data_IF_094538418955
#
_entry.id   IF_094538418955
#
_cell.length_a   1.000
_cell.length_b   1.000
_cell.length_c   1.000
_cell.angle_alpha   90.00
_cell.angle_beta   90.00
_cell.angle_gamma   90.00
#
_symmetry.space_group_name_H-M   'P 1'
#
loop_
_entity.id
_entity.type
_entity.pdbx_description
1 polymer ?
#
# COMPACT_ATOMS: atom_id res chain seq x y z
N UNK A 1 -30.98 -70.92 4.69
CA UNK A 1 -30.73 -71.52 3.42
C UNK A 1 -31.95 -69.97 2.65
N UNK A 2 -30.65 -69.25 2.13
CA UNK A 2 -30.95 -68.27 0.71
C UNK A 2 -32.26 -67.81 0.19
N UNK A 3 -32.46 -65.79 0.41
CA UNK A 3 -32.29 -65.47 -0.76
C UNK A 3 -31.89 -63.65 -1.05
N UNK A 4 -30.96 -63.49 -1.52
CA UNK A 4 -31.11 -62.41 -1.97
C UNK A 4 -32.22 -61.62 -2.89
N UNK A 5 -32.36 -60.33 -2.53
CA UNK A 5 -33.04 -59.54 -3.73
C UNK A 5 -31.97 -57.63 -3.64
N UNK A 6 -31.40 -57.36 -4.75
CA UNK A 6 -31.09 -56.10 -4.46
C UNK A 6 -31.80 -54.80 -3.70
N UNK A 7 -31.19 -53.82 -3.35
CA UNK A 7 -32.14 -52.68 -4.61
C UNK A 7 -31.07 -51.54 -5.25
N UNK A 8 -31.60 -51.43 -6.20
CA UNK A 8 -31.65 -50.22 -7.30
C UNK A 8 -30.85 -49.22 -6.83
N UNK A 9 -29.78 -48.25 -7.69
CA UNK A 9 -29.76 -46.80 -7.53
C UNK A 9 -30.36 -45.88 -8.11
N UNK A 10 -30.28 -44.70 -7.30
CA UNK A 10 -30.33 -43.24 -7.89
C UNK A 10 -29.46 -42.60 -6.86
N UNK A 11 -28.74 -41.56 -7.39
CA UNK A 11 -28.62 -40.99 -8.35
C UNK A 11 -28.82 -39.19 -7.79
N UNK A 12 -28.05 -38.33 -6.65
CA UNK A 12 -28.36 -37.55 -6.33
C UNK A 12 -26.61 -37.11 -6.44
N UNK A 13 -26.49 -35.72 -7.27
CA UNK A 13 -24.65 -35.10 -7.26
C UNK A 13 -24.80 -34.57 -5.94
N UNK A 14 -23.53 -34.89 -5.15
CA UNK A 14 -23.66 -34.07 -3.84
C UNK A 14 -22.14 -32.87 -4.37
N UNK A 15 -22.51 -31.76 -4.05
CA UNK A 15 -21.24 -30.76 -4.50
C UNK A 15 -19.72 -30.86 -3.22
N UNK A 16 -19.33 -30.48 -4.33
CA UNK A 16 -18.14 -31.24 -3.49
C UNK A 16 -17.05 -29.41 -2.72
N UNK A 17 -17.72 -29.71 -2.30
CA UNK A 17 -16.97 -28.20 -1.48
C UNK A 17 -15.78 -29.02 -1.03
N UNK A 18 -15.02 -28.35 -2.09
CA UNK A 18 -13.23 -28.64 -0.92
C UNK A 18 -12.77 -27.45 0.08
N UNK A 19 -11.89 -28.71 1.05
CA UNK A 19 -11.16 -27.69 2.68
C UNK A 19 -9.72 -27.30 1.89
N UNK A 20 -10.16 -25.63 2.18
CA UNK A 20 -8.65 -25.32 2.09
C UNK A 20 -7.96 -25.78 3.36
N UNK A 21 -6.60 -26.29 2.82
CA UNK A 21 -5.03 -26.86 3.64
C UNK A 21 -5.05 -25.43 4.27
N UNK A 22 -5.42 -25.55 5.63
CA UNK A 22 -4.85 -24.68 6.62
C UNK A 22 -3.40 -25.67 7.07
N UNK A 23 -2.30 -25.17 6.83
CA UNK A 23 -0.64 -25.56 7.45
C UNK A 23 -0.18 -25.00 8.14
N UNK A 24 -0.40 -25.84 9.67
CA UNK A 24 0.36 -25.31 10.87
C UNK A 24 1.62 -25.69 10.91
N UNK A 25 2.66 -24.55 10.77
CA UNK A 25 4.08 -25.59 11.23
C UNK A 25 4.47 -24.43 12.59
N UNK A 26 4.96 -24.97 13.53
CA UNK A 26 5.45 -24.69 14.98
C UNK A 26 7.02 -25.19 14.51
N UNK A 27 7.71 -23.85 14.83
CA UNK A 27 9.16 -23.32 15.15
C UNK A 27 9.53 -22.83 15.78
N UNK A 28 9.94 -22.71 17.18
CA UNK A 28 10.68 -21.72 17.92
C UNK A 28 11.78 -21.81 18.08
N UNK A 29 13.09 -20.42 17.72
CA UNK A 29 14.18 -20.34 18.01
C UNK A 29 13.97 -18.47 17.78
N UNK A 30 14.51 -18.28 18.78
CA UNK A 30 14.77 -16.74 18.51
C UNK A 30 15.44 -16.00 17.90
N UNK A 31 15.33 -15.99 16.68
CA UNK A 31 16.27 -15.22 15.56
C UNK A 31 15.32 -13.68 15.34
N UNK A 32 15.84 -12.73 14.94
CA UNK A 32 15.08 -11.69 14.86
C UNK A 32 14.05 -11.76 13.70
N UNK A 33 12.96 -11.78 14.05
CA UNK A 33 11.66 -11.96 13.08
C UNK A 33 11.63 -11.88 11.62
N UNK A 34 12.67 -10.69 10.91
CA UNK A 34 12.42 -10.42 9.86
C UNK A 34 14.27 -10.71 9.79
N UNK A 35 15.19 -11.32 8.41
CA UNK A 35 16.10 -11.97 8.03
C UNK A 35 16.56 -10.63 6.69
N UNK A 36 17.77 -10.04 7.97
CA UNK A 36 18.43 -8.23 7.16
C UNK A 36 19.51 -8.72 6.34
N UNK A 37 19.55 -10.16 6.42
CA UNK A 37 21.32 -10.40 5.79
C UNK A 37 21.85 -9.84 4.28
N UNK A 38 20.03 -9.66 3.46
CA UNK A 38 20.73 -8.61 2.11
C UNK A 38 19.36 -8.63 1.61
N UNK A 39 19.00 -7.45 1.08
CA UNK A 39 17.96 -7.07 0.28
C UNK A 39 16.50 -8.17 0.18
N UNK A 40 17.24 -9.18 -0.20
CA UNK A 40 16.32 -10.29 -1.15
C UNK A 40 15.81 -10.82 0.45
N UNK A 41 16.56 -11.30 1.27
CA UNK A 41 16.61 -11.90 2.74
C UNK A 41 15.44 -11.39 3.28
N UNK A 42 15.64 -9.90 3.08
CA UNK A 42 14.25 -9.19 4.20
C UNK A 42 13.28 -9.59 3.03
N UNK A 43 12.88 -9.11 2.12
CA UNK A 43 11.84 -9.62 1.26
C UNK A 43 11.16 -10.51 0.95
N UNK A 44 11.67 -11.41 1.79
CA UNK A 44 11.82 -13.08 1.37
C UNK A 44 10.78 -13.01 2.78
N UNK A 45 11.80 -12.68 4.29
CA UNK A 45 11.18 -13.15 5.49
C UNK A 45 9.97 -12.14 5.73
N UNK A 46 9.70 -11.15 4.69
CA UNK A 46 8.78 -10.33 5.10
C UNK A 46 7.27 -10.84 4.56
N UNK A 47 7.38 -11.08 3.42
CA UNK A 47 6.15 -11.87 2.71
C UNK A 47 5.99 -13.03 2.73
N UNK A 48 6.23 -14.09 4.03
CA UNK A 48 6.77 -15.13 4.06
C UNK A 48 5.34 -15.60 4.49
N UNK A 49 4.79 -16.52 4.60
CA UNK A 49 5.60 -18.11 3.97
C UNK A 49 5.18 -17.63 2.30
N UNK A 50 4.90 -16.70 1.98
CA UNK A 50 4.95 -16.35 0.07
C UNK A 50 6.43 -16.28 -0.54
N UNK A 51 6.49 -17.50 -1.59
CA UNK A 51 7.88 -17.31 -1.88
C UNK A 51 7.82 -15.95 -3.66
N UNK A 52 8.70 -15.24 -3.18
CA UNK A 52 9.01 -13.95 -4.38
C UNK A 52 8.82 -14.21 -5.72
N UNK A 53 8.58 -15.43 -6.06
CA UNK A 53 8.32 -15.95 -7.34
C UNK A 53 7.27 -15.92 -7.28
N UNK A 54 6.25 -16.36 -6.57
CA UNK A 54 4.97 -16.57 -6.74
C UNK A 54 4.34 -15.07 -6.24
N UNK A 55 5.04 -14.07 -5.50
CA UNK A 55 4.26 -12.76 -5.67
C UNK A 55 4.62 -12.20 -6.49
N UNK A 56 5.54 -12.07 -6.94
CA UNK A 56 5.70 -11.38 -8.26
C UNK A 56 5.02 -11.47 -9.54
N UNK A 57 4.73 -12.89 -9.83
CA UNK A 57 4.09 -13.61 -10.54
C UNK A 57 2.05 -13.74 -10.44
N UNK A 58 1.96 -13.58 -9.39
CA UNK A 58 0.27 -13.39 -8.99
C UNK A 58 0.00 -12.53 -8.75
N UNK A 59 0.38 -11.82 -7.73
CA UNK A 59 0.08 -10.54 -6.88
C UNK A 59 0.30 -9.30 -7.44
N UNK A 60 1.44 -8.89 -7.32
CA UNK A 60 2.52 -7.92 -7.25
C UNK A 60 1.81 -7.41 -8.78
N UNK A 61 1.31 -5.54 -8.87
CA UNK A 61 0.45 -4.81 -9.49
C UNK A 61 -0.67 -5.65 -10.18
N UNK A 62 -1.74 -6.60 -9.67
CA UNK A 62 -2.79 -7.75 -9.79
C UNK A 62 -3.75 -7.52 -9.28
N UNK A 63 -3.28 -8.11 -7.83
CA UNK A 63 -4.41 -8.30 -6.91
C UNK A 63 -4.07 -8.13 -5.00
N UNK A 64 -4.97 -7.79 -4.12
CA UNK A 64 -4.37 -7.69 -3.20
C UNK A 64 -3.72 -9.24 -2.45
N UNK A 65 -2.81 -9.30 -1.27
CA UNK A 65 -2.59 -10.22 -0.87
C UNK A 65 -2.50 -10.22 0.56
N UNK A 66 -3.59 -11.25 1.26
CA UNK A 66 -3.57 -10.86 2.57
C UNK A 66 -2.22 -12.27 3.47
N UNK A 67 -1.60 -11.93 4.71
CA UNK A 67 -0.88 -13.22 5.13
C UNK A 67 -1.28 -12.84 6.42
N UNK A 68 -2.17 -13.56 6.89
CA UNK A 68 -2.44 -13.82 8.68
C UNK A 68 -2.15 -14.76 9.51
N UNK A 69 -0.95 -14.13 10.19
CA UNK A 69 0.33 -14.85 10.90
C UNK A 69 -0.56 -15.52 12.40
N UNK A 70 -0.07 -16.38 13.08
CA UNK A 70 -0.33 -16.82 14.28
C UNK A 70 1.19 -16.88 15.14
N UNK A 71 1.88 -15.84 15.04
CA UNK A 71 3.32 -16.31 15.49
C UNK A 71 3.25 -14.75 16.08
N UNK A 72 3.55 -15.17 17.98
CA UNK A 72 3.98 -14.05 19.03
C UNK A 72 5.06 -13.22 18.96
N UNK A 73 6.15 -13.83 18.58
CA UNK A 73 7.51 -13.66 18.38
C UNK A 73 7.62 -12.23 17.08
N UNK A 74 7.04 -12.82 16.30
CA UNK A 74 6.99 -12.02 14.86
C UNK A 74 6.08 -10.40 15.63
N UNK A 75 4.65 -10.37 16.11
CA UNK A 75 3.50 -10.12 16.32
C UNK A 75 4.76 -8.94 17.59
N UNK A 76 5.10 -9.22 18.19
CA UNK A 76 5.90 -8.56 19.37
C UNK A 76 7.10 -7.91 18.66
N UNK A 77 7.73 -8.25 17.59
CA UNK A 77 8.47 -7.31 16.60
C UNK A 77 8.11 -6.71 15.70
N UNK A 78 6.52 -6.74 15.42
CA UNK A 78 6.24 -5.51 14.92
C UNK A 78 5.73 -3.90 15.38
N UNK A 79 5.14 -5.10 16.80
CA UNK A 79 4.86 -3.61 17.67
C UNK A 79 6.00 -2.86 18.58
N UNK A 80 7.34 -3.77 17.97
CA UNK A 80 8.57 -2.65 18.42
C UNK A 80 8.56 -1.69 17.31
N UNK A 81 8.66 -1.79 15.88
CA UNK A 81 8.52 -1.02 14.95
C UNK A 81 8.10 0.40 15.20
N UNK A 82 6.87 0.88 15.85
CA UNK A 82 6.65 1.97 15.81
C UNK A 82 4.86 1.91 17.25
N UNK A 83 5.33 2.35 18.57
CA UNK A 83 4.48 2.56 19.20
C UNK A 83 3.24 3.33 19.79
N UNK A 84 2.12 3.85 19.87
CA UNK A 84 1.72 4.79 20.11
C UNK A 84 2.20 6.25 21.10
N UNK A 85 2.81 5.03 22.06
CA UNK A 85 3.40 5.63 23.52
C UNK A 85 4.92 6.11 22.85
N UNK A 86 5.77 5.76 21.40
CA UNK A 86 6.88 6.61 21.26
C UNK A 86 6.87 8.24 20.68
N UNK A 87 5.54 8.47 20.43
CA UNK A 87 4.74 9.65 20.21
C UNK A 87 5.25 10.55 21.31
N UNK A 88 5.35 10.37 22.63
CA UNK A 88 6.06 11.56 23.78
C UNK A 88 7.06 11.64 23.57
N UNK A 89 8.05 10.92 23.31
CA UNK A 89 9.37 11.27 22.56
C UNK A 89 9.65 12.47 21.88
N UNK A 90 8.86 11.49 20.65
CA UNK A 90 9.40 12.28 19.40
C UNK A 90 9.14 13.54 18.97
N UNK A 91 7.61 13.68 19.73
CA UNK A 91 7.06 15.31 19.73
C UNK A 91 7.85 16.03 20.54
N UNK A 92 8.91 15.82 21.43
CA UNK A 92 9.93 16.82 21.78
C UNK A 92 10.98 17.04 20.95
N UNK A 93 11.19 16.44 19.76
CA UNK A 93 12.35 16.87 18.73
C UNK A 93 11.36 17.95 17.63
N UNK A 94 10.67 18.46 18.23
CA UNK A 94 9.76 19.44 17.05
C UNK A 94 9.18 18.83 15.91
N UNK A 95 7.61 18.53 15.97
CA UNK A 95 7.13 17.86 14.60
C UNK A 95 6.23 19.31 14.29
N UNK A 96 5.72 19.24 13.63
CA UNK A 96 4.88 20.09 12.50
C UNK A 96 3.67 19.40 11.86
N UNK A 97 2.56 19.92 11.86
CA UNK A 97 1.18 19.42 11.76
C UNK A 97 1.63 19.31 10.24
N UNK A 98 0.78 18.81 9.35
CA UNK A 98 1.34 18.75 7.62
C UNK A 98 2.04 17.96 7.18
N UNK A 99 3.50 18.79 7.97
CA UNK A 99 4.57 18.06 7.26
C UNK A 99 4.74 17.00 7.90
N UNK A 100 5.07 16.75 9.39
CA UNK A 100 5.23 15.24 10.02
C UNK A 100 4.21 14.54 10.74
N UNK A 101 3.34 15.25 11.00
CA UNK A 101 1.99 14.60 11.48
C UNK A 101 0.44 15.16 10.94
N UNK A 102 -0.41 14.42 10.65
CA UNK A 102 -1.66 14.58 10.71
C UNK A 102 -2.39 14.34 11.56
N UNK A 103 -3.49 14.98 12.10
CA UNK A 103 -5.06 13.97 13.03
C UNK A 103 -5.77 14.73 11.89
N UNK A 104 -6.53 13.36 11.31
CA UNK A 104 -7.88 13.29 10.50
C UNK A 104 -8.61 12.45 11.09
N UNK A 105 -10.24 12.95 10.42
CA UNK A 105 -11.31 12.24 10.85
C UNK A 105 -12.20 11.76 9.59
N UNK A 106 -12.56 10.56 9.68
CA UNK A 106 -13.71 10.34 8.50
C UNK A 106 -15.34 10.93 9.20
N UNK A 107 -15.94 12.03 8.39
CA UNK A 107 -16.85 12.53 9.02
C UNK A 107 -17.97 13.16 7.37
N UNK A 108 -18.72 11.74 7.80
CA UNK A 108 -19.91 12.10 6.15
C UNK A 108 -19.23 11.73 5.52
N UNK A 109 -18.16 10.44 5.03
CA UNK A 109 -17.53 10.27 3.82
C UNK A 109 -16.51 11.12 3.48
N UNK A 110 -16.23 12.40 4.40
CA UNK A 110 -14.94 13.33 4.29
C UNK A 110 -14.09 13.44 4.94
N UNK A 111 -12.84 13.27 4.44
CA UNK A 111 -11.55 13.72 5.57
C UNK A 111 -11.47 15.03 6.47
N UNK A 112 -11.73 15.08 7.44
CA UNK A 112 -11.48 16.25 8.31
C UNK A 112 -10.43 16.50 8.86
N UNK A 113 -9.31 17.57 8.55
CA UNK A 113 -7.80 17.22 9.41
C UNK A 113 -7.90 18.72 10.44
N UNK A 114 -7.37 18.53 11.46
CA UNK A 114 -7.38 19.20 12.57
C UNK A 114 -5.89 20.43 12.31
N UNK A 115 -6.38 21.35 13.15
CA UNK A 115 -5.29 22.33 12.97
C UNK A 115 -3.75 22.50 12.50
N UNK A 116 -3.23 23.41 11.88
CA UNK A 116 -2.02 23.58 11.58
C UNK A 116 -0.88 24.38 12.97
N UNK A 117 0.27 23.75 12.77
CA UNK A 117 1.46 24.25 13.81
C UNK A 117 2.50 23.60 14.22
N UNK A 118 2.74 23.67 15.32
CA UNK A 118 4.01 22.75 16.06
C UNK A 118 2.83 21.80 16.85
N UNK A 119 3.32 20.57 17.11
CA UNK A 119 2.75 19.42 17.41
C UNK A 119 3.52 19.67 18.43
N UNK A 120 2.16 19.30 19.99
CA UNK A 120 2.29 18.73 21.30
C UNK A 120 1.67 17.76 21.44
N UNK A 121 2.15 16.87 22.46
CA UNK A 121 1.57 15.05 22.28
C UNK A 121 0.64 15.22 23.36
N UNK A 122 0.32 16.66 24.10
CA UNK A 122 -1.30 16.65 24.96
C UNK A 122 -1.69 16.59 24.18
N UNK A 123 -1.90 17.77 23.53
CA UNK A 123 -2.80 18.10 22.10
C UNK A 123 -3.24 16.90 20.87
N UNK A 124 -2.80 16.07 20.60
CA UNK A 124 -2.72 14.71 20.11
C UNK A 124 -3.31 13.75 20.79
N UNK A 125 -2.96 13.79 21.91
CA UNK A 125 -3.99 12.65 22.98
C UNK A 125 -4.97 13.08 23.03
N UNK A 126 -5.52 14.54 23.43
CA UNK A 126 -6.77 14.79 23.80
C UNK A 126 -7.32 14.66 22.29
N UNK A 127 -6.84 15.14 20.64
CA UNK A 127 -7.84 14.96 20.04
C UNK A 127 -8.21 13.29 19.20
N UNK A 128 -6.99 12.75 19.99
CA UNK A 128 -6.89 10.71 20.01
C UNK A 128 -8.27 10.59 20.78
N UNK A 129 -8.30 10.82 22.53
CA UNK A 129 -8.77 10.25 23.18
C UNK A 129 -10.84 10.92 22.93
N UNK A 130 -10.82 12.11 22.87
CA UNK A 130 -11.92 12.72 22.88
C UNK A 130 -12.72 13.09 21.55
N UNK A 131 -11.59 13.55 20.84
CA UNK A 131 -12.11 13.57 19.51
C UNK A 131 -12.39 12.25 18.24
N UNK A 132 -11.76 11.22 18.55
CA UNK A 132 -12.01 10.24 18.05
C UNK A 132 -11.10 10.38 16.76
N UNK A 133 -10.14 11.07 17.17
CA UNK A 133 -9.15 11.18 15.70
C UNK A 133 -7.86 10.52 14.99
N UNK A 134 -7.50 9.98 14.57
CA UNK A 134 -6.69 9.10 13.71
C UNK A 134 -5.25 10.46 13.52
N UNK A 135 -4.10 9.74 14.16
CA UNK A 135 -3.36 10.02 13.99
C UNK A 135 -2.59 9.81 12.71
N UNK A 136 -2.16 10.23 11.93
CA UNK A 136 -1.43 10.09 10.66
C UNK A 136 0.08 10.44 11.06
N UNK A 137 1.17 9.86 11.32
CA UNK A 137 2.59 9.71 10.96
C UNK A 137 3.50 10.02 9.66
N UNK A 138 3.89 11.06 9.49
CA UNK A 138 4.92 10.69 8.29
C UNK A 138 6.51 10.20 8.36
N UNK A 139 6.85 9.71 7.60
CA UNK A 139 8.06 9.14 7.74
C UNK A 139 8.71 8.67 8.66
N UNK A 140 8.26 8.13 9.60
CA UNK A 140 8.56 7.52 11.02
C UNK A 140 10.01 6.95 10.80
N UNK A 141 10.70 6.54 9.74
CA UNK A 141 12.49 5.80 9.54
C UNK A 141 13.27 6.87 10.09
N UNK A 142 12.54 8.07 10.43
CA UNK A 142 13.70 9.39 10.40
C UNK A 142 13.69 9.51 11.78
N UNK A 143 13.44 8.76 12.82
CA UNK A 143 13.18 8.32 14.13
C UNK A 143 13.02 7.30 14.73
N UNK A 144 13.18 6.08 13.97
CA UNK A 144 12.50 4.80 14.63
C UNK A 144 14.25 4.01 13.32
N UNK A 145 15.08 3.57 13.48
CA UNK A 145 16.18 3.09 13.43
C UNK A 145 16.13 1.39 12.85
N UNK A 146 14.69 0.60 13.05
CA UNK A 146 14.45 -0.69 12.91
C UNK A 146 13.66 -0.22 11.03
N UNK A 147 12.86 0.95 11.54
CA UNK A 147 12.29 0.85 9.99
C UNK A 147 13.36 1.95 9.20
N UNK A 148 14.26 2.54 9.77
CA UNK A 148 14.64 3.09 8.51
C UNK A 148 15.73 1.63 7.89
N UNK A 149 16.35 0.75 8.54
CA UNK A 149 17.13 -0.55 8.10
C UNK A 149 16.17 -1.50 7.22
N UNK A 150 14.67 -1.15 7.55
CA UNK A 150 13.98 -2.31 6.77
C UNK A 150 13.74 -1.38 5.76
N UNK A 151 13.28 0.28 5.24
CA UNK A 151 12.89 0.71 4.18
C UNK A 151 14.27 1.05 3.43
N UNK A 152 15.67 1.11 3.86
CA UNK A 152 16.77 0.93 2.80
C UNK A 152 17.05 -0.22 2.32
N UNK A 153 16.87 -1.30 2.89
CA UNK A 153 16.89 -2.54 2.10
C UNK A 153 15.58 -2.88 1.06
N UNK A 154 14.39 -2.24 1.10
CA UNK A 154 13.41 -2.34 0.34
C UNK A 154 13.47 -1.67 -0.57
N UNK A 155 14.55 -0.34 -0.23
CA UNK A 155 14.87 0.82 -1.41
C UNK A 155 15.74 0.05 -2.55
N UNK A 156 17.25 -1.02 -2.28
CA UNK A 156 17.70 -1.43 -2.54
C UNK A 156 17.19 -2.38 -3.65
N UNK A 157 15.95 -3.56 -3.12
CA UNK A 157 15.34 -4.53 -3.43
C UNK A 157 14.77 -4.47 -4.81
N UNK A 158 13.56 -3.29 -4.75
CA UNK A 158 12.73 -2.46 -5.26
C UNK A 158 13.07 -1.55 -6.55
N UNK A 159 14.68 -1.00 -6.28
CA UNK A 159 14.99 -0.15 -6.79
C UNK A 159 14.37 1.27 -7.14
N UNK A 160 13.46 1.55 -6.16
CA UNK A 160 12.48 2.71 -5.92
C UNK A 160 12.35 3.30 -4.74
N UNK A 161 12.34 4.71 -4.36
CA UNK A 161 11.65 5.11 -2.88
C UNK A 161 10.88 4.37 -2.24
N UNK A 162 11.29 4.17 -1.02
CA UNK A 162 10.52 3.90 -0.05
C UNK A 162 10.12 4.14 0.86
N UNK A 163 8.62 4.98 1.29
CA UNK A 163 8.30 5.45 2.17
C UNK A 163 7.39 4.75 3.17
N UNK A 164 7.12 5.70 4.68
CA UNK A 164 6.30 5.00 4.76
C UNK A 164 5.39 5.86 5.89
N UNK A 165 3.87 5.47 6.41
CA UNK A 165 3.00 6.24 7.19
C UNK A 165 2.84 5.29 8.35
N UNK A 166 3.18 6.30 9.47
CA UNK A 166 2.24 4.80 10.59
C UNK A 166 0.58 5.95 10.98
N UNK A 167 -0.08 4.76 11.09
CA UNK A 167 -1.68 5.47 11.29
C UNK A 167 -2.18 4.72 12.84
N UNK A 168 -2.42 5.57 13.91
CA UNK A 168 -3.10 5.10 15.02
C UNK A 168 -4.34 5.87 15.01
N UNK A 169 -5.15 4.76 15.21
CA UNK A 169 -6.81 5.16 15.19
C UNK A 169 -7.54 4.34 16.64
N UNK A 170 -8.25 5.59 17.20
CA UNK A 170 -8.84 4.95 18.20
C UNK A 170 -10.23 3.80 18.40
N UNK A 171 -10.12 3.15 19.14
CA UNK A 171 -11.50 2.08 18.84
C UNK A 171 -12.57 3.08 18.44
N UNK A 172 -13.62 2.31 18.09
CA UNK A 172 -15.02 2.44 17.30
C UNK A 172 -14.99 3.71 16.30
N UNK A 173 -13.60 4.10 15.98
CA UNK A 173 -13.43 5.11 14.39
C UNK A 173 -12.50 5.10 13.68
N UNK A 174 -12.88 5.64 12.30
CA UNK A 174 -12.54 5.68 11.47
C UNK A 174 -11.75 7.49 10.97
N UNK A 175 -10.77 6.94 10.29
CA UNK A 175 -9.83 8.34 10.88
C UNK A 175 -9.88 8.90 8.87
N UNK A 176 -10.41 8.15 7.66
CA UNK A 176 -9.83 8.42 6.13
C UNK A 176 -11.50 7.66 5.39
N UNK A 177 -11.80 8.26 4.98
CA UNK A 177 -12.73 7.92 3.61
C UNK A 177 -12.62 6.58 2.73
N UNK A 178 -13.02 6.29 1.78
CA UNK A 178 -12.88 4.85 0.87
C UNK A 178 -11.52 6.16 -0.19
N UNK A 179 -10.89 5.67 -0.27
CA UNK A 179 -9.90 6.13 -1.04
C UNK A 179 -8.76 4.84 -1.95
N UNK A 180 -8.47 5.22 -2.78
CA UNK A 180 -7.13 4.75 -3.69
C UNK A 180 -5.84 5.59 -3.22
N UNK A 181 -4.32 5.15 -3.41
CA UNK A 181 -3.41 5.78 -3.50
C UNK A 181 -2.59 5.62 -4.58
N UNK A 182 -1.52 5.92 -5.07
CA UNK A 182 -0.72 5.97 -6.45
C UNK A 182 0.64 5.10 -6.17
N UNK A 183 0.48 4.41 -5.14
CA UNK A 183 1.97 3.95 -4.53
C UNK A 183 1.14 2.70 -4.10
N UNK A 184 2.41 1.26 -4.66
CA UNK A 184 2.58 0.25 -4.08
C UNK A 184 2.98 -0.04 -2.53
N UNK A 185 1.64 -0.66 -1.91
CA UNK A 185 1.47 -0.74 -0.58
C UNK A 185 1.84 -2.01 0.18
N UNK A 186 2.73 -2.11 1.52
CA UNK A 186 2.43 -2.99 2.46
C UNK A 186 2.25 -2.55 3.81
N UNK A 187 0.89 -2.78 4.20
CA UNK A 187 0.57 -2.49 5.33
C UNK A 187 1.31 -3.60 6.87
N UNK A 188 1.69 -3.35 7.74
CA UNK A 188 1.70 -4.28 9.01
C UNK A 188 1.21 -3.87 9.92
N UNK A 189 0.10 -4.94 10.50
CA UNK A 189 0.08 -4.28 11.86
C UNK A 189 0.68 -4.54 12.80
N UNK A 190 0.61 -3.51 14.16
CA UNK A 190 1.61 -3.37 15.12
C UNK A 190 1.38 -3.63 16.58
N UNK A 191 -0.28 -2.44 16.45
CA UNK A 191 -0.65 -2.19 17.67
C UNK A 191 -2.27 -2.83 17.90
N UNK A 192 -2.69 -2.80 18.26
CA UNK A 192 -4.21 -3.53 18.74
C UNK A 192 -4.62 -4.55 18.55
N UNK A 193 -6.28 -4.74 19.05
CA UNK A 193 -6.68 -6.30 18.85
C UNK A 193 -7.19 -6.73 17.28
N UNK A 194 -7.80 -5.80 16.41
CA UNK A 194 -8.40 -6.13 15.62
C UNK A 194 -8.38 -4.04 14.56
N UNK A 195 -8.04 -4.10 13.30
CA UNK A 195 -8.53 -3.64 12.58
C UNK A 195 -9.36 -3.97 11.11
N UNK A 196 -10.33 -3.26 11.09
CA UNK A 196 -11.36 -3.95 9.70
C UNK A 196 -11.27 -3.34 8.67
N UNK A 197 -10.68 -3.71 7.47
CA UNK A 197 -10.30 -3.30 6.41
C UNK A 197 -11.57 -3.80 5.23
N UNK A 198 -11.63 -3.01 5.05
CA UNK A 198 -12.86 -3.42 3.15
C UNK A 198 -11.71 -3.30 2.04
N UNK A 199 -11.49 -3.37 1.39
CA UNK A 199 -11.00 -3.55 0.45
C UNK A 199 -11.94 -3.77 -0.87
N UNK A 200 -12.11 -3.12 -2.19
CA UNK A 200 -12.91 -3.04 -3.55
C UNK A 200 -12.16 -2.78 -5.29
N UNK A 201 -13.04 -3.63 -5.60
CA UNK A 201 -12.33 -3.75 -7.01
C UNK A 201 -11.77 -1.65 -7.73
N UNK A 202 -10.56 -1.66 -7.94
CA UNK A 202 -10.15 -0.80 -8.32
C UNK A 202 -11.40 0.54 -10.03
N UNK A 203 -11.51 1.73 -9.05
CA UNK A 203 -12.20 2.52 -10.42
C UNK A 203 -11.32 2.82 -11.53
N UNK A 204 -9.79 3.21 -11.28
CA UNK A 204 -8.72 3.04 -12.17
C UNK A 204 -7.43 2.00 -11.48
N UNK A 205 -7.58 1.16 -12.61
CA UNK A 205 -6.17 0.17 -12.07
C UNK A 205 -5.14 1.21 -12.23
N UNK A 206 -3.94 0.56 -11.65
CA UNK A 206 -2.81 0.81 -11.61
C UNK A 206 -2.31 2.36 -11.54
N UNK A 207 -3.63 3.47 -10.62
CA UNK A 207 -3.87 4.25 -10.64
C UNK A 207 -2.48 5.86 -10.47
N UNK A 208 -2.24 6.51 -11.16
CA UNK A 208 -1.38 7.28 -10.84
C UNK A 208 -0.95 8.24 -9.89
N UNK A 209 -2.43 8.06 -9.66
CA UNK A 209 -2.58 9.38 -8.60
C UNK A 209 -3.42 9.36 -7.54
N UNK A 210 -3.52 9.80 -6.55
CA UNK A 210 -4.25 9.63 -5.27
C UNK A 210 -6.13 10.23 -5.62
N UNK A 211 -6.93 9.27 -5.04
CA UNK A 211 -8.48 9.91 -4.71
C UNK A 211 -9.39 9.29 -3.96
N UNK A 212 -10.02 10.01 -3.62
CA UNK A 212 -10.74 9.79 -2.52
C UNK A 212 -12.45 9.68 -3.49
N UNK A 213 -12.98 8.02 -3.10
CA UNK A 213 -14.19 7.45 -3.67
C UNK A 213 -15.17 7.76 -3.00
N UNK A 214 -16.61 8.40 -3.40
CA UNK A 214 -17.76 8.19 -2.67
C UNK A 214 -18.30 7.07 -2.80
N UNK A 215 -18.87 6.51 -1.42
CA UNK A 215 -19.51 4.83 -1.42
C UNK A 215 -20.67 4.66 -2.96
N UNK A 216 -21.19 5.64 -3.21
CA UNK A 216 -22.47 5.20 -4.13
C UNK A 216 -21.33 4.46 -5.70
N UNK A 217 -20.27 4.65 -5.78
CA UNK A 217 -19.15 4.45 -6.80
C UNK A 217 -18.77 3.09 -6.50
N UNK A 218 -18.04 3.02 -4.80
CA UNK A 218 -17.46 1.46 -5.27
C UNK A 218 -17.72 0.24 -5.00
N UNK A 219 -19.42 0.39 -4.91
CA UNK A 219 -19.97 -1.03 -5.06
C UNK A 219 -19.81 -1.75 -3.97
N UNK A 220 -19.47 -3.12 -3.85
CA UNK A 220 -19.17 -4.05 -2.50
C UNK A 220 -17.94 -4.87 -2.55
N UNK A 221 -17.69 -4.83 -0.92
CA UNK A 221 -15.89 -5.03 -1.10
C UNK A 221 -15.91 -6.34 -1.37
N UNK A 222 -14.66 -6.33 -2.75
CA UNK A 222 -13.87 -7.81 -3.10
C UNK A 222 -13.50 -8.34 -1.52
N UNK A 223 -12.78 -7.97 -0.40
CA UNK A 223 -12.15 -8.46 0.74
C UNK A 223 -13.07 -7.97 1.94
N UNK A 224 -13.42 -8.80 2.67
CA UNK A 224 -13.80 -8.59 4.18
C UNK A 224 -13.02 -8.65 5.13
N UNK A 225 -12.03 -8.61 6.15
CA UNK A 225 -11.22 -8.99 7.14
C UNK A 225 -10.64 -8.26 8.24
N UNK A 226 -9.93 -8.88 9.01
CA UNK A 226 -9.31 -8.07 10.47
C UNK A 226 -7.80 -8.50 10.72
N UNK A 227 -7.09 -7.37 10.55
CA UNK A 227 -5.96 -7.36 10.76
C UNK A 227 -5.47 -7.61 12.16
N UNK A 228 -4.88 -8.45 12.60
CA UNK A 228 -4.18 -8.41 14.20
C UNK A 228 -2.40 -8.31 14.01
N UNK A 229 -2.07 -7.93 15.47
CA UNK A 229 -0.31 -7.20 15.46
C UNK A 229 0.45 -8.66 14.72
N UNK A 230 1.34 -8.80 13.38
CA UNK A 230 1.75 -9.21 12.86
C UNK A 230 1.71 -9.99 11.50
N UNK A 231 0.26 -9.33 11.33
CA UNK A 231 -0.34 -9.88 9.95
C UNK A 231 0.19 -8.57 8.90
N UNK A 232 0.31 -8.70 7.63
CA UNK A 232 0.51 -8.17 6.73
C UNK A 232 -0.44 -8.27 5.68
N UNK A 233 -0.89 -6.98 4.89
CA UNK A 233 -1.39 -6.76 3.60
C UNK A 233 -0.76 -5.96 2.70
N UNK A 234 -0.69 -6.55 1.65
CA UNK A 234 -0.44 -5.81 0.44
C UNK A 234 -1.41 -5.85 -0.58
N UNK A 235 -1.47 -4.77 -1.56
CA UNK A 235 -2.44 -4.59 -2.59
C UNK A 235 -1.76 -3.52 -3.60
N UNK A 236 -1.93 -3.23 -4.55
CA UNK A 236 -1.13 -2.49 -5.80
C UNK A 236 -2.28 -1.43 -5.84
N UNK A 237 -1.43 0.14 -6.34
CA UNK A 237 -2.15 1.69 -6.11
C UNK A 237 -3.35 0.89 -7.54
N UNK A 238 -4.73 2.10 -7.06
CA UNK A 238 -5.54 2.02 -7.75
C UNK A 238 -6.51 1.42 -6.70
N UNK A 239 -5.89 0.38 -5.61
CA UNK A 239 -7.16 -0.71 -5.16
C UNK A 239 -7.86 0.00 -3.86
N UNK A 240 -9.14 0.43 -4.16
CA UNK A 240 -9.99 0.65 -3.56
C UNK A 240 -9.73 0.51 -1.82
N UNK A 241 -9.59 1.72 -0.95
CA UNK A 241 -9.67 0.72 0.86
C UNK A 241 -10.52 1.88 1.93
N UNK A 242 -10.31 1.40 2.72
CA UNK A 242 -11.14 2.32 3.91
C UNK A 242 -11.03 0.94 5.07
N UNK A 243 -10.35 1.61 5.94
CA UNK A 243 -10.26 0.94 7.62
C UNK A 243 -11.07 1.72 8.65
N UNK A 244 -11.69 1.03 9.85
CA UNK A 244 -12.16 1.35 10.52
C UNK A 244 -11.64 0.26 12.11
N UNK A 245 -11.23 0.85 13.02
CA UNK A 245 -11.31 0.08 14.23
C UNK A 245 -12.64 -0.32 14.51
N UNK A 246 -12.88 -1.22 15.21
CA UNK A 246 -14.00 -1.65 16.17
C UNK A 246 -14.26 -1.00 17.18
N UNK A 247 -15.49 -1.16 17.99
CA UNK A 247 -15.80 -0.83 19.17
C UNK A 247 -15.31 -2.05 20.19
N UNK A 248 -14.55 -1.28 20.75
CA UNK A 248 -13.81 -1.93 21.90
C UNK A 248 -12.69 -1.02 22.95
N UNK A 249 -11.51 -1.37 23.84
CA UNK A 249 -10.73 -0.82 24.83
C UNK A 249 -9.75 -0.42 23.42
N UNK A 250 -9.30 -1.32 23.34
CA UNK A 250 -8.02 -1.41 22.35
C UNK A 250 -8.03 -0.43 20.87
N UNK A 251 -7.05 0.86 20.69
CA UNK A 251 -6.41 0.65 19.50
C UNK A 251 -6.00 0.42 18.85
N UNK A 252 -6.04 0.58 17.43
CA UNK A 252 -5.02 0.21 16.58
C UNK A 252 -4.28 0.73 15.80
N UNK A 253 -2.43 0.79 15.36
CA UNK A 253 -1.76 0.72 15.34
C UNK A 253 -1.20 0.15 14.03
N UNK A 254 -0.88 0.57 12.74
CA UNK A 254 -0.34 0.04 11.72
C UNK A 254 0.94 0.96 11.15
N UNK A 255 1.28 0.68 10.48
CA UNK A 255 2.77 1.14 9.29
C UNK A 255 2.73 0.89 8.04
N UNK A 256 2.18 1.52 7.22
CA UNK A 256 2.23 1.52 5.23
C UNK A 256 3.39 1.73 5.09
N UNK A 257 4.21 0.81 4.70
CA UNK A 257 5.53 0.67 3.40
C UNK A 257 4.77 1.23 1.95
N UNK A 258 5.52 2.36 2.04
CA UNK A 258 5.36 2.57 0.30
C UNK A 258 6.03 2.55 -0.32
N UNK A 259 5.76 2.38 -1.90
CA UNK A 259 7.02 1.87 -2.83
C UNK A 259 6.20 2.22 -4.24
N UNK A 260 7.46 2.54 -5.32
CA UNK A 260 6.67 2.81 -6.97
C UNK A 260 6.19 4.31 -7.06
N UNK A 261 5.96 4.98 -6.74
CA UNK A 261 5.29 6.10 -7.25
C UNK A 261 6.21 6.81 -7.95
N UNK A 262 5.52 6.83 -9.33
CA UNK A 262 6.12 7.45 -10.52
C UNK A 262 6.51 6.72 -11.20
N UNK A 263 6.92 5.08 -10.97
CA UNK A 263 8.13 4.13 -12.01
C UNK A 263 7.30 3.61 -12.58
N UNK A 264 6.34 3.88 -13.53
CA UNK A 264 5.88 3.12 -14.56
C UNK A 264 6.55 3.12 -15.82
N UNK A 265 6.19 1.92 -17.09
CA UNK A 265 6.94 2.32 -18.45
C UNK A 265 6.60 3.43 -18.93
N UNK A 266 5.64 4.18 -18.36
CA UNK A 266 5.46 5.82 -18.94
C UNK A 266 6.36 6.79 -18.43
N UNK A 267 6.98 6.37 -17.46
CA UNK A 267 7.85 7.48 -16.59
C UNK A 267 8.55 6.82 -17.80
N UNK A 268 9.23 5.96 -17.41
CA UNK A 268 10.75 5.49 -18.06
C UNK A 268 10.69 6.12 -19.29
N UNK A 269 9.36 5.79 -20.13
CA UNK A 269 9.68 6.03 -21.70
C UNK A 269 10.36 7.62 -21.56
N UNK A 270 9.59 8.30 -20.84
CA UNK A 270 9.32 10.04 -20.89
C UNK A 270 10.81 10.45 -20.70
N UNK A 271 11.47 9.89 -19.54
CA UNK A 271 12.71 10.48 -18.97
C UNK A 271 13.81 9.84 -20.07
N UNK A 272 13.40 8.11 -20.49
CA UNK A 272 14.34 7.88 -21.39
C UNK A 272 14.54 8.76 -23.11
N UNK A 273 13.52 9.11 -23.54
CA UNK A 273 13.02 10.18 -25.06
C UNK A 273 13.56 11.25 -24.34
N UNK A 274 13.35 12.20 -23.02
CA UNK A 274 13.70 13.49 -23.20
C UNK A 274 15.42 13.56 -23.29
N UNK A 275 16.19 12.32 -22.56
CA UNK A 275 17.70 12.40 -22.91
C UNK A 275 17.97 11.78 -24.21
N UNK A 276 17.45 10.89 -25.24
CA UNK A 276 17.68 10.58 -26.28
C UNK A 276 17.67 11.80 -27.08
N UNK A 277 16.69 12.59 -27.14
CA UNK A 277 16.29 13.75 -28.05
C UNK A 277 17.84 14.60 -27.57
N UNK A 278 17.79 15.13 -26.43
CA UNK A 278 18.91 15.97 -25.88
C UNK A 278 20.39 15.34 -27.13
N UNK A 279 20.56 13.66 -26.76
CA UNK A 279 22.06 13.54 -27.50
C UNK A 279 22.11 13.27 -28.79
N UNK A 280 20.45 13.41 -29.16
CA UNK A 280 20.69 12.66 -30.94
C UNK A 280 20.40 14.41 -31.55
N UNK A 281 19.82 15.55 -31.21
CA UNK A 281 19.68 16.95 -31.37
C UNK A 281 21.08 17.34 -31.35
N UNK A 282 22.18 16.61 -30.66
CA UNK A 282 23.76 16.97 -30.82
C UNK A 282 24.12 17.19 -32.17
N UNK A 283 24.06 15.47 -32.56
CA UNK A 283 24.44 15.30 -33.82
C UNK A 283 23.59 15.57 -34.97
N UNK A 284 22.17 15.23 -35.32
CA UNK A 284 21.47 15.84 -36.09
C UNK A 284 20.45 17.08 -36.19
N UNK A 285 21.01 17.97 -37.19
CA UNK A 285 20.20 19.32 -37.12
C UNK A 285 18.96 19.39 -37.29
N UNK A 286 17.98 18.39 -37.76
CA UNK A 286 17.01 18.45 -37.94
C UNK A 286 15.75 18.06 -36.52
N UNK A 287 16.58 17.91 -35.41
CA UNK A 287 15.90 18.40 -33.91
C UNK A 287 15.93 19.73 -33.22
N UNK A 288 17.04 19.91 -33.80
CA UNK A 288 17.02 21.54 -33.57
C UNK A 288 16.67 22.72 -34.37
N UNK A 289 15.95 22.08 -35.81
CA UNK A 289 15.50 23.25 -36.25
C UNK A 289 13.81 23.49 -35.87
N UNK A 290 13.97 24.86 -35.53
CA UNK A 290 12.52 25.63 -34.97
C UNK A 290 11.06 25.20 -35.48
N UNK A 291 10.16 24.62 -35.14
CA UNK A 291 8.60 24.42 -35.26
C UNK A 291 8.17 25.26 -36.01
N UNK A 292 7.34 25.30 -36.88
CA UNK A 292 6.54 26.42 -37.78
C UNK A 292 5.92 27.78 -36.69
N UNK A 293 6.13 28.77 -37.75
CA UNK A 293 5.31 29.76 -36.65
C UNK A 293 3.94 29.50 -36.98
N UNK A 294 3.48 29.79 -35.46
CA UNK A 294 2.11 29.82 -35.68
C UNK A 294 1.34 28.54 -34.76
N UNK A 295 2.50 27.80 -34.72
CA UNK A 295 2.05 26.20 -34.99
C UNK A 295 1.03 25.80 -32.95
N UNK A 296 1.94 26.70 -32.59
CA UNK A 296 1.07 26.69 -31.16
C UNK A 296 -0.46 27.00 -30.64
N UNK A 297 -0.85 28.26 -31.82
CA UNK A 297 -1.66 29.50 -31.84
C UNK A 297 -3.36 28.33 -32.53
N UNK A 298 -2.57 27.41 -33.15
CA UNK A 298 -3.90 26.24 -33.92
C UNK A 298 -4.14 25.62 -32.67
N UNK A 299 -5.86 25.32 -32.83
CA UNK A 299 -5.68 24.25 -31.26
C UNK A 299 -6.03 23.04 -32.17
N UNK A 300 -5.29 22.41 -33.01
CA UNK A 300 -5.48 20.84 -33.54
C UNK A 300 -4.19 20.44 -33.18
N UNK A 301 -4.18 19.32 -32.20
CA UNK A 301 -2.72 18.53 -31.99
C UNK A 301 -2.81 17.68 -32.95
N UNK A 302 -2.95 17.39 -33.69
CA UNK A 302 -3.61 16.09 -34.81
C UNK A 302 -2.18 16.58 -35.54
N UNK A 303 -1.98 17.51 -36.57
CA UNK A 303 -0.93 17.83 -37.10
C UNK A 303 0.51 17.59 -36.80
N UNK A 304 0.34 18.07 -35.12
CA UNK A 304 1.67 17.61 -34.71
C UNK A 304 2.20 16.56 -34.21
N UNK A 305 1.13 16.23 -33.26
CA UNK A 305 0.97 14.21 -33.29
C UNK A 305 1.23 13.13 -34.33
N UNK A 306 0.73 14.01 -36.27
CA UNK A 306 0.85 12.65 -36.85
C UNK A 306 2.69 13.31 -37.34
N UNK A 307 2.96 14.43 -37.46
CA UNK A 307 4.67 14.45 -37.78
C UNK A 307 5.28 13.96 -36.67
N UNK A 308 4.81 13.77 -35.32
CA UNK A 308 5.54 13.15 -33.99
C UNK A 308 5.60 11.60 -34.28
N UNK A 309 4.53 11.51 -34.43
CA UNK A 309 4.53 10.09 -34.69
C UNK A 309 4.63 9.60 -36.29
N UNK A 310 5.29 10.38 -37.24
CA UNK A 310 5.96 9.54 -38.19
C UNK A 310 7.47 9.65 -38.05
N UNK A 311 7.93 10.74 -37.35
CA UNK A 311 9.30 10.75 -36.18
C UNK A 311 9.97 9.52 -35.85
N UNK A 312 8.60 9.30 -34.98
CA UNK A 312 8.74 7.92 -34.04
C UNK A 312 9.07 6.89 -34.99
N UNK A 313 8.30 6.69 -35.92
CA UNK A 313 8.78 5.62 -37.12
C UNK A 313 9.56 5.29 -37.38
N UNK A 314 10.27 6.15 -37.77
CA UNK A 314 11.45 6.72 -38.04
C UNK A 314 12.65 5.54 -37.12
N UNK A 315 12.40 6.14 -36.01
CA UNK A 315 13.26 5.55 -35.10
C UNK A 315 12.84 4.05 -34.69
N UNK A 316 12.13 3.32 -34.72
CA UNK A 316 11.83 2.01 -34.63
C UNK A 316 12.47 1.25 -35.72
N UNK A 317 12.68 1.72 -36.73
CA UNK A 317 13.75 0.41 -37.99
C UNK A 317 15.13 0.75 -37.83
#
# INVERSE_FOLDING_TARGET
>A
MSKNKEPTGNGEEEDRSVPCKQVKVDVSDSMSALNFDSPTALFESLISPIKIETFFKEFWEQKPLLIQRNDPSLATYYQSLFRLSDMNRICLQGLYCGKDVNVCRCINGKKVLNKSGKVQFLQLRKDFDQKRATIQFHQPQRFKDELWKTQEKLECYFGSLVGSNVYMTPAGSQGLPPHYDDVEVFILQLEGEKKHWHLYSPTVPLAREYSVEPKARIGTPTHDFILKPGDLLYFPRGTIHQANTPSGLAHSTHVTISTYQNNSWGDFLLDSLSRLEFDIAKEDVALRTGIPRQMVMVETPTAALRKLSGFLRTLVN
#
